data_IF_177385833881
#
_entry.id   IF_177385833881
#
_cell.length_a   1.000
_cell.length_b   1.000
_cell.length_c   1.000
_cell.angle_alpha   90.00
_cell.angle_beta   90.00
_cell.angle_gamma   90.00
#
_symmetry.space_group_name_H-M   'P 1'
#
loop_
_entity.id
_entity.type
_entity.pdbx_description
1 polymer ?
#
# COMPACT_ATOMS: atom_id res chain seq x y z
N UNK A 1 12.20 60.00 -22.90
CA UNK A 1 11.15 59.51 -22.27
C UNK A 1 10.62 58.75 -23.72
N UNK A 2 10.17 57.32 -23.79
CA UNK A 2 10.22 56.21 -22.80
C UNK A 2 10.75 55.15 -23.15
N UNK A 3 12.00 54.37 -22.87
CA UNK A 3 11.29 53.03 -21.90
C UNK A 3 10.60 51.65 -22.84
N UNK A 4 11.28 50.94 -23.39
CA UNK A 4 10.98 49.94 -23.57
C UNK A 4 11.55 48.65 -23.34
N UNK A 5 11.15 48.17 -22.13
CA UNK A 5 11.72 47.37 -21.62
C UNK A 5 11.42 45.70 -21.92
N UNK A 6 12.60 44.98 -22.55
CA UNK A 6 12.26 43.98 -22.70
C UNK A 6 12.34 42.22 -21.83
N UNK A 7 10.83 42.50 -21.40
CA UNK A 7 10.34 41.43 -20.46
C UNK A 7 10.28 39.87 -21.52
N UNK A 8 11.17 38.98 -21.10
CA UNK A 8 11.25 37.80 -21.53
C UNK A 8 10.18 36.67 -20.06
N UNK A 9 9.45 36.68 -20.94
CA UNK A 9 8.44 35.76 -19.48
C UNK A 9 8.87 34.47 -20.07
N UNK A 10 9.61 33.68 -19.00
CA UNK A 10 10.64 32.37 -19.29
C UNK A 10 8.78 32.00 -18.89
N UNK A 11 7.62 30.90 -19.29
CA UNK A 11 6.85 30.52 -19.07
C UNK A 11 7.13 29.25 -18.53
N UNK A 12 7.69 29.09 -17.24
CA UNK A 12 7.89 27.46 -16.67
C UNK A 12 6.69 26.42 -16.51
N UNK A 13 6.41 25.83 -17.49
CA UNK A 13 5.54 24.70 -17.23
C UNK A 13 6.08 23.74 -16.08
N UNK A 14 5.44 23.90 -14.47
CA UNK A 14 5.36 23.25 -13.99
C UNK A 14 4.69 22.14 -14.00
N UNK A 15 4.60 20.94 -14.67
CA UNK A 15 3.41 19.58 -15.14
C UNK A 15 3.69 18.87 -13.70
N UNK A 16 2.48 18.81 -13.32
CA UNK A 16 2.10 18.22 -12.01
C UNK A 16 2.38 16.72 -12.11
N UNK A 17 3.63 16.30 -11.50
CA UNK A 17 3.66 14.82 -11.62
C UNK A 17 2.64 14.54 -10.32
N UNK A 18 1.81 13.52 -10.84
CA UNK A 18 0.86 12.58 -10.30
C UNK A 18 1.57 11.33 -10.11
N UNK A 19 1.49 10.96 -8.52
CA UNK A 19 1.89 10.15 -8.13
C UNK A 19 0.80 9.21 -8.31
N UNK A 20 0.98 8.59 -8.88
CA UNK A 20 -0.50 7.65 -9.02
C UNK A 20 -0.15 6.43 -7.90
N UNK A 21 -0.91 6.84 -6.73
CA UNK A 21 -0.76 5.74 -5.98
C UNK A 21 -1.80 4.57 -6.00
N UNK A 22 -0.73 3.37 -5.88
CA UNK A 22 -2.26 1.93 -6.29
C UNK A 22 -2.40 1.78 -4.77
N UNK A 23 -3.67 2.16 -4.40
CA UNK A 23 -4.35 1.53 -3.46
C UNK A 23 -5.11 0.19 -3.97
N UNK A 24 -5.97 -1.03 -2.86
CA UNK A 24 -6.35 -1.95 -3.13
C UNK A 24 -7.70 -1.63 -1.99
N UNK A 25 -8.30 -2.25 -2.31
CA UNK A 25 -9.68 -2.55 -1.32
C UNK A 25 -10.10 -3.95 -0.99
N UNK A 26 -10.04 -4.87 -0.51
CA UNK A 26 -10.04 -6.22 -0.37
C UNK A 26 -10.79 -6.25 1.16
N UNK A 27 -12.26 -6.59 0.13
CA UNK A 27 -13.46 -6.47 1.29
C UNK A 27 -13.75 -5.06 2.69
N UNK A 28 -13.16 -5.46 3.97
CA UNK A 28 -12.92 -3.67 4.52
C UNK A 28 -11.81 -3.54 5.11
N UNK A 29 -11.04 -3.98 4.04
CA UNK A 29 -9.50 -3.44 4.33
C UNK A 29 -8.98 -2.70 3.62
N UNK A 30 -8.59 -1.43 3.66
CA UNK A 30 -8.50 -0.45 2.63
C UNK A 30 -6.64 -0.56 2.52
N UNK A 31 -5.75 -0.98 1.46
CA UNK A 31 -4.65 -1.16 1.29
C UNK A 31 -4.00 -0.40 0.41
N UNK A 32 -3.27 0.95 1.25
CA UNK A 32 -2.33 1.83 0.47
C UNK A 32 -0.98 1.98 0.66
N UNK A 33 0.08 2.10 0.00
CA UNK A 33 1.16 2.83 -0.01
C UNK A 33 1.50 4.28 0.73
N UNK A 34 2.75 4.72 1.04
CA UNK A 34 2.70 5.61 1.35
C UNK A 34 4.07 6.53 0.66
N UNK A 35 4.44 7.11 -0.12
CA UNK A 35 5.34 7.55 -0.74
C UNK A 35 6.89 7.73 0.19
N UNK A 36 5.88 8.87 1.69
CA UNK A 36 7.47 9.13 2.09
C UNK A 36 8.14 8.44 2.97
N UNK A 37 7.33 7.19 3.11
CA UNK A 37 8.08 6.35 4.17
C UNK A 37 8.33 4.82 3.56
N UNK A 38 7.60 4.83 1.86
CA UNK A 38 7.79 3.34 1.44
C UNK A 38 6.82 1.93 2.23
N UNK A 39 6.15 2.41 3.61
CA UNK A 39 5.57 1.57 3.95
C UNK A 39 3.99 1.18 3.85
N UNK A 40 3.16 0.08 4.02
CA UNK A 40 1.87 0.07 3.67
C UNK A 40 0.69 0.09 4.69
N UNK A 41 0.15 0.85 4.34
CA UNK A 41 -1.37 1.37 5.38
C UNK A 41 -1.91 -0.08 5.30
N UNK A 42 -3.02 -0.20 6.45
CA UNK A 42 -4.12 -0.89 6.12
C UNK A 42 -5.04 -0.04 7.09
N UNK A 43 -5.95 0.64 6.57
CA UNK A 43 -7.38 1.16 7.09
C UNK A 43 -6.50 2.66 7.38
N UNK A 44 -5.53 2.82 6.73
CA UNK A 44 -4.79 4.30 7.05
C UNK A 44 -4.04 3.94 7.80
N UNK A 45 -3.73 2.90 9.08
CA UNK A 45 -2.67 2.26 9.91
C UNK A 45 -1.69 1.93 9.08
N UNK A 46 -0.38 2.39 9.61
CA UNK A 46 1.19 2.14 8.92
C UNK A 46 1.53 0.57 9.67
N UNK A 47 1.63 0.03 9.17
CA UNK A 47 2.32 -1.69 9.63
C UNK A 47 3.27 -1.20 10.23
N UNK A 48 3.78 -2.42 11.29
CA UNK A 48 4.95 -2.25 12.26
C UNK A 48 5.60 -3.62 11.33
N UNK A 49 5.73 -4.10 10.44
CA UNK A 49 6.84 -4.53 9.99
C UNK A 49 5.66 -5.29 8.20
N UNK A 50 7.05 -4.74 6.80
CA UNK A 50 6.47 -5.74 5.88
C UNK A 50 7.48 -6.35 5.67
N UNK A 51 7.36 -7.36 4.75
CA UNK A 51 8.04 -8.19 3.67
C UNK A 51 8.05 -7.91 2.50
N UNK A 52 8.36 -7.74 1.16
CA UNK A 52 8.19 -8.09 -0.11
C UNK A 52 8.99 -9.06 -0.64
N UNK A 53 8.66 -9.94 -1.10
CA UNK A 53 9.02 -10.57 -1.95
C UNK A 53 8.71 -10.93 -3.54
N UNK A 54 9.26 -11.17 -4.25
CA UNK A 54 8.80 -10.85 -5.73
C UNK A 54 8.81 -12.50 -6.22
N UNK A 55 7.68 -12.91 -7.03
CA UNK A 55 7.18 -14.27 -7.28
C UNK A 55 8.17 -14.92 -8.46
N UNK A 56 8.21 -13.78 -9.28
CA UNK A 56 8.43 -14.55 -10.87
C UNK A 56 10.08 -13.65 -10.15
N UNK A 57 10.03 -12.36 -11.07
CA UNK A 57 11.43 -11.96 -11.03
C UNK A 57 11.63 -10.74 -9.82
N UNK A 58 12.92 -10.31 -9.85
CA UNK A 58 13.43 -9.18 -9.04
C UNK A 58 12.74 -7.77 -9.62
N UNK A 59 12.03 -6.86 -8.63
CA UNK A 59 11.54 -5.80 -9.07
C UNK A 59 10.18 -5.46 -9.89
N UNK A 60 9.70 -7.01 -10.27
CA UNK A 60 8.10 -7.00 -10.67
C UNK A 60 7.13 -6.87 -9.92
N UNK A 61 6.63 -5.36 -9.11
CA UNK A 61 6.13 -5.32 -8.41
C UNK A 61 4.11 -5.77 -8.78
N UNK A 62 4.03 -6.23 -10.47
CA UNK A 62 2.69 -7.17 -10.42
C UNK A 62 2.59 -8.65 -9.67
N UNK A 63 4.10 -9.16 -9.62
CA UNK A 63 4.06 -10.30 -8.64
C UNK A 63 4.52 -10.53 -7.96
N UNK A 64 3.86 -10.06 -6.49
CA UNK A 64 4.60 -9.77 -5.36
C UNK A 64 3.71 -10.38 -4.21
N UNK A 65 4.61 -10.74 -3.46
CA UNK A 65 3.60 -11.77 -1.51
C UNK A 65 4.27 -10.51 -0.92
N UNK A 66 3.80 -9.77 -0.09
CA UNK A 66 4.02 -8.84 1.02
C UNK A 66 3.77 -9.39 2.42
N UNK A 67 4.16 -10.02 3.05
CA UNK A 67 4.04 -10.28 4.64
C UNK A 67 4.00 -9.10 5.34
N UNK A 68 2.94 -8.91 6.52
CA UNK A 68 2.84 -7.94 6.95
C UNK A 68 2.42 -7.96 8.65
N UNK A 69 3.14 -7.63 9.66
CA UNK A 69 2.03 -6.90 10.88
C UNK A 69 1.60 -5.87 11.53
N UNK A 70 0.70 -6.35 12.19
CA UNK A 70 0.44 -4.66 12.76
C UNK A 70 0.08 -4.90 14.09
N UNK A 71 1.18 -4.29 15.05
CA UNK A 71 0.85 -4.92 16.14
C UNK A 71 1.09 -3.77 17.50
N UNK A 72 0.58 -3.24 18.41
CA UNK A 72 -0.94 -3.47 18.19
C UNK A 72 -1.36 -2.52 16.66
N UNK A 73 -2.73 -3.27 16.55
CA UNK A 73 -3.65 -2.18 15.68
C UNK A 73 -4.23 -1.14 16.63
N UNK A 74 -5.23 -0.06 16.10
CA UNK A 74 -6.16 0.64 16.78
C UNK A 74 -7.52 0.06 17.31
N UNK A 75 -7.72 -1.18 16.85
CA UNK A 75 -8.80 -1.92 17.83
C UNK A 75 -8.36 -2.52 19.11
N UNK A 76 -6.96 -2.61 19.52
CA UNK A 76 -6.27 -3.39 20.63
C UNK A 76 -5.92 -4.70 19.85
N UNK A 77 -6.38 -5.40 18.78
CA UNK A 77 -5.75 -6.46 18.04
C UNK A 77 -4.54 -6.48 17.50
N UNK A 78 -4.39 -7.54 17.08
CA UNK A 78 -2.55 -8.29 16.78
C UNK A 78 -2.79 -8.57 15.54
N UNK A 79 -2.21 -8.16 14.63
CA UNK A 79 -2.78 -8.85 12.92
C UNK A 79 -1.49 -9.47 12.18
N UNK A 80 -1.87 -10.70 11.54
CA UNK A 80 -0.65 -10.86 10.35
C UNK A 80 -1.50 -10.52 9.26
N UNK A 81 -0.61 -9.93 8.10
CA UNK A 81 -1.77 -9.44 6.48
C UNK A 81 -0.42 -10.46 5.70
N UNK A 82 -0.93 -11.10 4.89
CA UNK A 82 -0.25 -11.30 3.50
C UNK A 82 -1.01 -10.96 2.26
N UNK A 83 -0.54 -9.83 1.81
CA UNK A 83 -0.97 -8.91 0.40
C UNK A 83 -0.70 -9.83 -0.62
N UNK A 84 -1.54 -10.28 -1.11
CA UNK A 84 -0.41 -10.95 -2.86
C UNK A 84 -1.01 -10.54 -3.86
N UNK A 85 -0.18 -10.13 -5.05
CA UNK A 85 -0.40 -9.81 -6.53
C UNK A 85 0.17 -10.91 -7.52
N UNK A 86 -0.21 -11.29 -8.36
CA UNK A 86 -0.37 -12.78 -9.01
C UNK A 86 -1.12 -12.63 -10.43
N UNK A 87 -0.38 -12.55 -11.93
CA UNK A 87 -1.40 -12.99 -12.86
C UNK A 87 -2.20 -11.50 -13.00
N UNK A 88 -2.32 -10.92 -12.42
CA UNK A 88 -3.34 -9.47 -12.74
C UNK A 88 -4.43 -9.60 -11.40
N UNK A 89 -4.22 -10.32 -10.53
CA UNK A 89 -5.00 -10.43 -9.28
C UNK A 89 -4.91 -10.50 -7.87
N UNK A 90 -5.19 -9.50 -7.37
CA UNK A 90 -4.72 -9.36 -5.79
C UNK A 90 -5.88 -9.69 -4.99
N UNK A 91 -4.86 -10.36 -3.77
CA UNK A 91 -6.05 -10.52 -2.83
C UNK A 91 -5.06 -10.34 -1.40
N UNK A 92 -6.27 -10.22 -0.19
CA UNK A 92 -5.52 -10.01 1.07
C UNK A 92 -5.73 -11.32 1.90
N UNK A 93 -4.71 -12.22 2.86
CA UNK A 93 -5.31 -13.15 3.77
C UNK A 93 -4.44 -12.24 5.20
N UNK A 94 -5.90 -12.34 5.69
CA UNK A 94 -5.56 -11.93 6.81
C UNK A 94 -5.56 -12.65 8.24
N UNK A 95 -4.64 -12.80 9.45
CA UNK A 95 -4.98 -13.60 10.66
C UNK A 95 -4.67 -12.42 11.88
N UNK A 96 -5.94 -12.81 12.86
CA UNK A 96 -5.75 -12.49 13.94
C UNK A 96 -5.00 -13.42 14.35
N UNK A 97 -3.67 -12.62 15.38
CA UNK A 97 -2.90 -12.80 15.99
C UNK A 97 -2.96 -13.26 17.36
N UNK A 98 -3.67 -14.31 17.66
CA UNK A 98 -3.45 -14.66 19.16
C UNK A 98 -2.24 -14.87 20.03
N UNK A 99 -2.63 -14.54 21.53
CA UNK A 99 -1.45 -15.01 22.56
C UNK A 99 -1.36 -16.11 22.90
N UNK A 100 -2.23 -17.18 22.86
CA UNK A 100 -2.48 -18.65 22.95
C UNK A 100 -2.13 -19.33 21.46
N UNK A 101 -1.12 -20.36 21.75
CA UNK A 101 -0.79 -21.19 20.87
C UNK A 101 -1.45 -22.45 20.27
N UNK A 102 -2.63 -22.95 21.60
CA UNK A 102 -3.43 -23.46 21.25
C UNK A 102 -5.01 -22.85 20.47
N UNK A 103 -5.51 -21.71 20.74
CA UNK A 103 -6.07 -21.26 20.43
C UNK A 103 -5.93 -20.92 18.86
N UNK A 104 -7.92 -21.31 18.18
CA UNK A 104 -8.05 -22.02 16.74
C UNK A 104 -8.05 -20.50 16.51
N UNK A 105 -7.06 -20.72 14.76
CA UNK A 105 -6.63 -19.45 14.02
C UNK A 105 -7.97 -18.94 13.13
N UNK A 106 -8.23 -17.62 13.77
CA UNK A 106 -9.27 -17.02 13.25
C UNK A 106 -8.51 -16.15 12.03
N UNK A 107 -8.86 -16.68 10.55
CA UNK A 107 -8.36 -16.45 9.42
C UNK A 107 -9.76 -15.53 8.34
N UNK A 108 -9.00 -15.20 7.79
CA UNK A 108 -10.24 -14.54 6.20
C UNK A 108 -8.90 -14.49 4.76
N UNK A 109 -9.83 -14.77 3.80
CA UNK A 109 -9.05 -14.49 2.29
C UNK A 109 -9.85 -13.87 1.88
N UNK A 110 -9.59 -12.63 1.39
CA UNK A 110 -10.44 -11.66 0.50
C UNK A 110 -10.15 -11.40 -0.84
N UNK A 111 -10.90 -11.51 -1.63
CA UNK A 111 -10.54 -10.48 -3.03
C UNK A 111 -10.13 -9.40 -2.85
N UNK A 112 -9.59 -8.85 -3.87
CA UNK A 112 -8.87 -7.22 -4.00
C UNK A 112 -9.27 -6.71 -5.28
N UNK A 113 -9.46 -5.57 -4.92
CA UNK A 113 -9.88 -4.46 -6.61
C UNK A 113 -9.22 -3.23 -6.07
N UNK A 114 -8.20 -2.94 -7.00
CA UNK A 114 -6.86 -1.74 -7.45
C UNK A 114 -8.39 -0.56 -7.28
N UNK A 115 -8.24 0.44 -6.74
CA UNK A 115 -8.73 1.47 -7.07
C UNK A 115 -8.08 2.95 -6.71
N UNK A 116 -8.69 3.90 -7.16
CA UNK A 116 -7.95 4.88 -7.58
C UNK A 116 -7.53 5.67 -6.03
N UNK A 117 -6.69 6.04 -5.65
CA UNK A 117 -6.40 7.00 -4.23
C UNK A 117 -6.84 8.24 -4.68
#
# INVERSE_FOLDING_TARGET
MKLNTLILTMVALTGAVSTANAAFQCSGYHISVNDNDGMIRVNGEKVTSQKIAFIKEQGDYANTKTDMGLMPARDGNMYGFQFIKRNGKAWLNVQLLQNAMDAPKIIGSFPCKKIAD
#
